data_IF_482190269448
#
_entry.id   IF_482190269448
#
_cell.length_a   1.000
_cell.length_b   1.000
_cell.length_c   1.000
_cell.angle_alpha   90.00
_cell.angle_beta   90.00
_cell.angle_gamma   90.00
#
_symmetry.space_group_name_H-M   'P 1'
#
loop_
_entity.id
_entity.type
_entity.pdbx_description
1 polymer ?
#
# COMPACT_ATOMS: atom_id res chain seq x y z
N UNK A 1 -15.64 -18.67 7.63
CA UNK A 1 -14.63 -18.91 7.99
C UNK A 1 -14.28 -18.46 9.36
N UNK A 2 -13.47 -19.48 9.84
CA UNK A 2 -13.19 -19.46 11.66
C UNK A 2 -12.32 -17.86 12.11
N UNK A 3 -12.43 -17.59 13.26
CA UNK A 3 -11.19 -17.21 13.76
C UNK A 3 -10.22 -17.79 14.04
N UNK A 4 -9.36 -17.60 13.77
CA UNK A 4 -8.12 -18.55 13.98
C UNK A 4 -6.99 -18.10 15.09
N UNK A 5 -7.31 -16.74 15.50
CA UNK A 5 -6.27 -16.18 16.97
C UNK A 5 -7.17 -15.37 17.48
N UNK A 6 -7.21 -15.24 18.79
CA UNK A 6 -7.74 -13.60 19.38
C UNK A 6 -7.13 -12.61 19.56
N UNK A 7 -5.46 -12.80 19.27
CA UNK A 7 -4.94 -11.19 19.63
C UNK A 7 -4.00 -11.04 18.95
N UNK A 8 -3.09 -12.63 18.33
CA UNK A 8 -2.04 -12.75 17.69
C UNK A 8 -1.94 -11.80 16.19
N UNK A 9 -3.09 -12.16 15.17
CA UNK A 9 -3.01 -11.97 14.21
C UNK A 9 -2.02 -12.28 13.00
N UNK A 10 -1.16 -11.28 12.13
CA UNK A 10 -0.52 -10.95 11.68
C UNK A 10 1.26 -11.53 12.11
N UNK A 11 1.16 -11.47 13.10
CA UNK A 11 2.66 -12.11 14.09
C UNK A 11 2.33 -12.93 14.22
N UNK A 12 1.34 -14.24 14.09
CA UNK A 12 1.19 -15.14 14.71
C UNK A 12 2.52 -16.05 13.94
N UNK A 13 2.86 -15.61 13.09
CA UNK A 13 3.95 -15.96 12.65
C UNK A 13 5.21 -16.30 13.12
N UNK A 14 5.57 -14.97 14.15
CA UNK A 14 6.90 -14.91 14.92
C UNK A 14 6.65 -16.64 16.17
N UNK A 15 5.81 -16.67 16.48
CA UNK A 15 5.46 -18.10 17.54
C UNK A 15 5.73 -17.37 18.74
N UNK A 16 6.42 -18.22 19.56
CA UNK A 16 6.60 -17.48 20.87
C UNK A 16 7.57 -16.51 21.06
N UNK A 17 8.25 -16.11 20.11
CA UNK A 17 9.51 -15.35 19.98
C UNK A 17 9.23 -14.16 20.21
N UNK A 18 10.59 -13.19 20.22
CA UNK A 18 10.59 -11.72 20.86
C UNK A 18 9.83 -10.87 21.30
N UNK A 19 8.99 -11.63 22.57
CA UNK A 19 8.06 -11.02 23.25
C UNK A 19 6.68 -10.30 22.71
N UNK A 20 6.00 -9.69 23.85
CA UNK A 20 4.67 -9.01 23.52
C UNK A 20 4.96 -7.71 22.79
N UNK A 21 5.53 -6.64 23.38
CA UNK A 21 5.37 -5.23 22.94
C UNK A 21 6.46 -5.27 21.53
N UNK A 22 7.49 -5.96 21.20
CA UNK A 22 8.08 -6.04 19.85
C UNK A 22 6.75 -6.42 19.22
N UNK A 23 6.53 -7.57 19.33
CA UNK A 23 5.28 -8.41 17.97
C UNK A 23 4.26 -6.85 18.16
N UNK A 24 3.61 -6.47 19.09
CA UNK A 24 2.42 -5.59 18.83
C UNK A 24 2.85 -3.95 18.20
N UNK A 25 4.01 -3.68 18.37
CA UNK A 25 5.00 -2.71 17.49
C UNK A 25 4.92 -3.32 15.62
N UNK A 26 5.40 -4.54 15.41
CA UNK A 26 5.45 -4.99 14.20
C UNK A 26 4.14 -5.03 13.48
N UNK A 27 3.23 -5.69 14.51
CA UNK A 27 1.71 -5.93 14.11
C UNK A 27 1.22 -4.67 13.01
N UNK A 28 1.22 -2.91 13.52
CA UNK A 28 1.02 -1.94 12.94
C UNK A 28 1.47 -1.96 11.68
N UNK A 29 3.06 -2.18 11.45
CA UNK A 29 3.15 -2.39 10.12
C UNK A 29 3.27 -3.19 9.15
N UNK A 30 3.22 -4.04 9.92
CA UNK A 30 2.87 -5.81 8.83
C UNK A 30 1.32 -5.27 8.20
N UNK A 31 0.12 -5.14 8.94
CA UNK A 31 -0.86 -5.11 8.59
C UNK A 31 -0.86 -3.53 7.43
N UNK A 32 -0.45 -2.81 7.68
CA UNK A 32 -0.45 -1.58 6.90
C UNK A 32 0.36 -1.83 4.94
N UNK A 33 1.79 -2.68 5.72
CA UNK A 33 2.40 -3.42 4.56
C UNK A 33 2.08 -4.48 3.70
N UNK A 34 1.15 -5.24 4.00
CA UNK A 34 0.13 -6.38 3.30
C UNK A 34 -1.30 -5.66 2.86
N UNK A 35 -1.63 -4.63 3.56
CA UNK A 35 -3.16 -3.81 2.95
C UNK A 35 -2.90 -4.00 1.58
N UNK A 36 -4.56 -3.66 1.04
CA UNK A 36 -4.43 -3.29 -0.11
C UNK A 36 -5.11 -1.40 0.06
N UNK A 37 -4.59 -1.05 -1.09
CA UNK A 37 -4.32 0.44 -0.79
C UNK A 37 -5.74 0.86 -2.34
N UNK A 38 -6.37 2.04 -2.17
CA UNK A 38 -6.77 2.41 -3.00
C UNK A 38 -6.03 3.46 -4.11
N UNK A 39 -6.06 2.65 -5.29
CA UNK A 39 -5.69 3.40 -6.64
C UNK A 39 -6.28 4.50 -7.25
N UNK A 40 -6.00 5.56 -7.30
CA UNK A 40 -6.57 6.96 -7.58
C UNK A 40 -6.48 6.90 -9.42
N UNK A 41 -6.12 6.05 -9.82
CA UNK A 41 -5.66 5.47 -10.98
C UNK A 41 -7.14 4.72 -11.84
N UNK A 42 -6.76 3.51 -11.17
CA UNK A 42 -8.23 2.57 -11.30
C UNK A 42 -9.35 2.30 -10.79
N UNK A 43 -9.54 3.21 -9.60
CA UNK A 43 -10.88 3.39 -8.57
C UNK A 43 -10.96 2.27 -8.13
N UNK A 44 -9.92 1.48 -7.74
CA UNK A 44 -10.07 0.41 -7.19
C UNK A 44 -8.71 -0.12 -5.87
N UNK A 45 -9.19 -1.09 -5.21
CA UNK A 45 -8.68 -1.81 -3.96
C UNK A 45 -7.38 -2.62 -4.35
N UNK A 46 -6.65 -2.06 -5.22
CA UNK A 46 -5.64 -2.82 -6.08
C UNK A 46 -4.10 -2.51 -6.07
N UNK A 47 -4.01 -1.48 -5.43
CA UNK A 47 -2.43 -0.92 -5.09
C UNK A 47 -1.87 -2.40 -3.97
N UNK A 48 -0.65 -2.35 -3.83
CA UNK A 48 0.26 -3.15 -2.82
C UNK A 48 1.75 -3.25 -3.16
N UNK A 49 2.36 -2.57 -1.93
CA UNK A 49 3.96 -2.79 -1.66
C UNK A 49 4.27 -3.54 -2.90
N UNK A 50 5.37 -3.20 -3.34
CA UNK A 50 6.37 -4.27 -4.18
C UNK A 50 7.71 -4.47 -3.52
N UNK A 51 8.09 -3.18 -3.17
CA UNK A 51 9.66 -2.91 -2.45
C UNK A 51 9.55 -2.18 -1.67
N UNK A 52 10.63 -1.50 -0.75
CA UNK A 52 10.75 -0.60 0.01
C UNK A 52 10.69 0.57 -0.45
N UNK A 53 9.75 1.44 0.08
CA UNK A 53 8.81 2.87 -1.12
C UNK A 53 8.22 2.69 -2.04
N UNK A 54 8.39 1.56 -2.84
CA UNK A 54 7.64 1.33 -4.41
C UNK A 54 6.25 0.74 -4.08
N UNK A 55 5.16 1.69 -4.72
CA UNK A 55 3.77 0.64 -4.59
C UNK A 55 3.62 0.48 -6.02
N UNK A 56 2.98 -1.08 -6.65
CA UNK A 56 2.03 -1.32 -7.78
C UNK A 56 1.11 -1.36 -7.39
N UNK A 57 0.06 -0.97 -8.47
CA UNK A 57 -1.39 -1.58 -9.01
C UNK A 57 -1.43 -2.84 -9.42
N UNK A 58 -2.09 -3.70 -9.32
CA UNK A 58 -1.79 -5.02 -10.12
C UNK A 58 -2.76 -5.01 -11.28
N UNK A 59 -3.57 -3.88 -11.41
CA UNK A 59 -4.74 -4.09 -12.31
C UNK A 59 -4.06 -2.38 -13.42
N UNK A 60 -3.06 -1.93 -12.89
CA UNK A 60 -2.78 -0.33 -13.74
C UNK A 60 -1.13 -0.22 -14.17
N UNK A 61 -0.64 -0.29 -14.92
CA UNK A 61 0.71 -0.28 -15.27
C UNK A 61 1.02 1.37 -15.16
N UNK A 62 1.78 1.81 -14.68
CA UNK A 62 2.09 3.34 -14.86
C UNK A 62 3.09 4.26 -15.55
N UNK A 63 3.61 2.83 -16.41
CA UNK A 63 4.50 3.56 -17.07
C UNK A 63 4.12 4.83 -18.50
N UNK A 64 3.33 5.09 -18.42
CA UNK A 64 2.29 6.08 -19.18
C UNK A 64 1.79 6.87 -18.24
N UNK A 65 1.75 7.36 -16.85
CA UNK A 65 1.00 8.43 -16.05
C UNK A 65 1.08 9.99 -15.64
N UNK A 66 2.52 9.83 -15.37
CA UNK A 66 3.30 10.20 -14.08
C UNK A 66 3.90 11.50 -14.83
N UNK A 67 4.16 11.33 -16.30
CA UNK A 67 4.91 12.28 -17.22
C UNK A 67 3.29 13.42 -17.93
N UNK A 68 2.78 12.73 -18.22
CA UNK A 68 1.47 13.26 -18.66
C UNK A 68 0.69 13.82 -17.93
N UNK A 69 -0.05 14.12 -16.58
CA UNK A 69 -0.09 14.51 -15.59
C UNK A 69 0.34 15.86 -15.30
N UNK A 70 1.71 15.65 -15.11
CA UNK A 70 2.69 16.97 -14.90
C UNK A 70 2.75 17.82 -16.37
N UNK A 71 2.72 17.46 -17.31
CA UNK A 71 2.84 18.40 -18.52
C UNK A 71 1.34 18.99 -19.10
N UNK A 72 0.43 17.90 -19.03
CA UNK A 72 -1.05 18.76 -19.06
C UNK A 72 -1.39 19.84 -17.47
N UNK A 73 -0.76 19.50 -16.60
CA UNK A 73 -0.96 20.55 -15.29
C UNK A 73 -0.27 21.97 -16.40
N UNK A 74 1.07 21.59 -16.33
CA UNK A 74 1.75 23.13 -16.98
C UNK A 74 1.01 23.93 -18.20
N UNK A 75 0.93 23.14 -19.36
CA UNK A 75 0.04 23.46 -20.29
C UNK A 75 -1.12 24.18 -19.95
N UNK A 76 -1.63 23.63 -19.32
CA UNK A 76 -3.38 24.51 -18.56
C UNK A 76 -2.58 25.95 -18.14
N UNK A 77 -1.52 25.53 -17.41
CA UNK A 77 -1.52 26.98 -16.45
C UNK A 77 -0.90 28.04 -17.42
N UNK A 78 -0.23 27.72 -18.74
CA UNK A 78 0.39 28.67 -19.66
C UNK A 78 -1.07 29.10 -21.08
N UNK A 79 -2.05 28.22 -20.49
CA UNK A 79 -2.82 28.78 -21.69
C UNK A 79 -4.21 29.84 -21.05
N UNK A 80 -3.91 29.41 -19.72
CA UNK A 80 -5.50 30.07 -18.38
C UNK A 80 -4.75 31.11 -18.17
N UNK A 81 -3.38 31.40 -17.58
CA UNK A 81 -2.90 32.49 -17.32
C UNK A 81 -2.62 33.85 -18.21
#
# INVERSE_FOLDING_TARGET
MTKRAKKAGIVGKYGTRYGASLRKQITKMEVSQHAKYFCEFCGKYAMKRKVVGIWGCKEYNPASALTVRSTIRKLREQTEG
#
